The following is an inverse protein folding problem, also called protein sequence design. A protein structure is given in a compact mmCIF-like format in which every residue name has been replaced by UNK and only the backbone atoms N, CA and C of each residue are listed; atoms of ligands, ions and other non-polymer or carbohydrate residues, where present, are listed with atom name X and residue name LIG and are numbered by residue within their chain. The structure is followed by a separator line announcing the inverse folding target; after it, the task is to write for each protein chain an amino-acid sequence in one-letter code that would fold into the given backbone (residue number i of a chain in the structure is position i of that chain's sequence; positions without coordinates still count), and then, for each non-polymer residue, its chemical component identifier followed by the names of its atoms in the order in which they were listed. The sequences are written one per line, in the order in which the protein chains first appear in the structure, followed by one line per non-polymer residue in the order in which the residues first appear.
data_IF_302709509547
#
_entry.id   IF_302709509547
#
_cell.length_a   1.000
_cell.length_b   1.000
_cell.length_c   1.000
_cell.angle_alpha   90.00
_cell.angle_beta   90.00
_cell.angle_gamma   90.00
#
_symmetry.space_group_name_H-M   'P 1'
#
loop_
_entity.id
_entity.type
_entity.pdbx_description
1 polymer ?
#
# COMPACT_ATOMS: atom_id res chain seq x y z
N UNK A 1 29.40 36.99 -1.75
CA UNK A 1 27.51 37.24 -0.73
C UNK A 1 27.44 35.57 -0.28
N UNK A 2 28.15 34.58 0.46
CA UNK A 2 27.64 33.13 0.34
C UNK A 2 26.26 33.63 1.26
N UNK A 3 25.33 32.75 1.27
CA UNK A 3 23.72 32.66 2.06
C UNK A 3 24.17 31.39 2.70
N UNK A 4 24.27 31.26 3.99
CA UNK A 4 24.48 30.35 4.89
C UNK A 4 22.81 30.14 5.38
N UNK A 5 22.14 28.59 4.95
CA UNK A 5 20.95 28.39 5.16
C UNK A 5 21.67 27.40 6.55
N UNK A 6 20.92 28.13 7.74
CA UNK A 6 21.07 27.77 9.02
C UNK A 6 20.30 26.60 9.31
N UNK A 7 20.13 25.24 9.25
CA UNK A 7 19.54 24.50 9.65
C UNK A 7 19.19 24.78 11.30
N UNK A 8 18.56 24.33 11.35
CA UNK A 8 17.31 24.57 12.72
C UNK A 8 17.35 23.18 13.42
N UNK A 9 18.39 22.63 14.09
CA UNK A 9 18.15 21.20 14.74
C UNK A 9 17.12 21.39 15.70
N UNK A 10 16.22 20.90 15.23
CA UNK A 10 14.72 20.59 16.56
C UNK A 10 15.38 18.97 16.81
N UNK A 11 15.61 19.02 18.34
CA UNK A 11 15.60 17.40 19.21
C UNK A 11 14.35 16.95 18.61
N UNK A 12 14.45 15.93 17.47
CA UNK A 12 13.54 14.22 17.53
C UNK A 12 14.41 13.96 18.80
N UNK A 13 13.37 12.83 19.44
CA UNK A 13 13.49 12.02 20.37
C UNK A 13 14.74 10.79 19.72
N UNK A 14 15.62 10.41 20.77
CA UNK A 14 16.54 9.24 20.04
C UNK A 14 15.13 7.98 19.60
N UNK A 15 15.34 7.99 18.37
CA UNK A 15 15.71 6.57 17.53
C UNK A 15 16.33 5.27 18.71
N UNK A 16 15.39 4.31 19.30
CA UNK A 16 15.76 3.38 20.16
C UNK A 16 17.09 2.22 19.48
N UNK A 17 17.67 2.55 20.25
CA UNK A 17 18.78 1.54 19.70
C UNK A 17 18.59 0.34 19.46
N UNK A 18 19.01 0.12 17.89
CA UNK A 18 18.55 -0.61 16.96
C UNK A 18 18.71 -2.20 17.92
N UNK A 19 17.96 -3.36 17.92
CA UNK A 19 18.87 -4.48 18.49
C UNK A 19 19.85 -4.84 17.69
N UNK A 20 20.92 -5.38 18.05
CA UNK A 20 22.36 -5.88 17.06
C UNK A 20 21.68 -7.33 17.22
N UNK A 21 20.92 -7.92 18.00
CA UNK A 21 20.76 -9.25 17.40
C UNK A 21 19.25 -9.48 16.99
N UNK A 22 18.49 -9.75 16.07
CA UNK A 22 17.30 -9.58 15.86
C UNK A 22 16.50 -10.81 16.09
N UNK A 23 17.34 -11.73 15.87
CA UNK A 23 17.53 -13.55 16.32
C UNK A 23 17.14 -13.36 17.45
N UNK A 24 17.19 -13.09 18.82
CA UNK A 24 17.67 -12.98 20.30
C UNK A 24 16.09 -11.95 20.17
N UNK A 25 15.79 -10.80 19.33
CA UNK A 25 14.41 -10.38 19.86
C UNK A 25 13.45 -11.36 19.64
N UNK A 26 13.27 -11.86 18.51
CA UNK A 26 12.17 -12.97 17.70
C UNK A 26 11.92 -13.86 18.95
N UNK A 27 13.07 -14.14 19.25
CA UNK A 27 12.95 -15.83 20.24
C UNK A 27 12.24 -15.05 21.30
N UNK A 28 12.64 -13.98 22.48
CA UNK A 28 11.80 -13.26 23.22
C UNK A 28 10.68 -13.27 22.95
N UNK A 29 9.96 -12.92 21.97
CA UNK A 29 8.87 -11.84 21.38
C UNK A 29 8.15 -13.33 21.56
N UNK A 30 8.53 -14.63 20.77
CA UNK A 30 7.73 -15.36 20.66
C UNK A 30 7.57 -16.29 22.25
N UNK A 31 8.30 -16.03 22.75
CA UNK A 31 8.25 -16.44 24.54
C UNK A 31 7.13 -15.32 24.99
N UNK A 32 7.54 -14.17 25.07
CA UNK A 32 6.59 -13.33 25.60
C UNK A 32 5.02 -13.42 24.94
N UNK A 33 4.31 -13.64 23.48
CA UNK A 33 3.47 -14.11 23.29
C UNK A 33 2.71 -15.77 23.58
N UNK A 34 3.78 -16.17 24.07
CA UNK A 34 3.26 -18.05 24.61
C UNK A 34 2.63 -17.44 25.62
N UNK A 35 3.38 -16.92 26.62
CA UNK A 35 2.69 -15.83 27.84
C UNK A 35 1.61 -14.83 27.90
N UNK A 36 1.43 -13.83 27.13
CA UNK A 36 0.57 -13.19 26.69
C UNK A 36 0.29 -13.31 24.93
N UNK A 37 -0.83 -13.83 24.62
CA UNK A 37 -1.01 -13.65 23.02
C UNK A 37 -1.59 -12.43 22.60
N UNK A 38 -1.96 -11.52 23.99
CA UNK A 38 -2.93 -9.98 23.16
C UNK A 38 -1.35 -9.18 23.42
N UNK A 39 -0.74 -9.30 23.81
CA UNK A 39 0.33 -8.71 23.46
C UNK A 39 0.92 -7.61 22.60
N UNK A 40 0.18 -6.84 22.62
CA UNK A 40 0.41 -5.40 20.90
C UNK A 40 1.97 -5.21 20.84
N UNK A 41 2.59 -5.02 21.63
CA UNK A 41 4.35 -5.04 21.88
C UNK A 41 4.89 -6.17 21.37
N UNK A 42 4.70 -7.48 22.12
CA UNK A 42 5.06 -8.48 21.67
C UNK A 42 5.34 -8.73 19.93
N UNK A 43 3.71 -8.56 19.34
CA UNK A 43 3.41 -8.75 18.16
C UNK A 43 3.94 -7.87 17.34
N UNK A 44 4.64 -6.72 17.83
CA UNK A 44 5.05 -5.60 16.99
C UNK A 44 6.29 -5.93 16.92
N UNK A 45 6.98 -6.39 17.75
CA UNK A 45 8.31 -6.70 17.87
C UNK A 45 9.42 -7.73 17.05
N UNK A 46 8.17 -9.32 16.96
CA UNK A 46 8.59 -10.22 16.45
C UNK A 46 8.30 -9.96 14.90
N UNK A 47 7.35 -8.78 14.41
CA UNK A 47 6.93 -8.81 12.79
C UNK A 47 7.90 -8.00 12.50
N UNK A 48 8.45 -6.72 13.47
CA UNK A 48 10.21 -6.16 12.55
C UNK A 48 11.46 -6.99 12.93
N UNK A 49 11.42 -8.51 13.85
CA UNK A 49 12.63 -9.06 13.64
C UNK A 49 12.53 -9.58 12.56
N UNK A 50 11.38 -10.79 12.58
CA UNK A 50 10.93 -11.35 10.96
C UNK A 50 11.16 -10.01 9.73
N UNK A 51 10.49 -8.88 9.67
CA UNK A 51 11.13 -8.40 8.17
C UNK A 51 12.60 -8.22 8.72
N UNK A 52 13.01 -7.95 9.45
CA UNK A 52 14.86 -7.83 9.27
C UNK A 52 15.54 -9.28 8.75
N UNK A 53 15.08 -10.11 9.27
CA UNK A 53 15.40 -11.37 8.85
C UNK A 53 15.32 -11.66 7.23
N UNK A 54 14.51 -10.67 6.41
CA UNK A 54 13.78 -11.09 5.20
C UNK A 54 12.31 -12.11 5.47
N UNK A 55 11.95 -12.41 6.40
CA UNK A 55 10.33 -13.31 5.90
C UNK A 55 9.00 -12.23 6.45
N UNK A 56 9.52 -11.40 5.31
CA UNK A 56 8.09 -10.68 5.04
C UNK A 56 6.88 -11.37 5.24
N UNK A 57 6.06 -12.53 4.74
CA UNK A 57 5.11 -13.17 5.18
C UNK A 57 4.95 -12.95 6.75
N UNK A 58 5.81 -14.17 7.17
CA UNK A 58 5.05 -14.41 8.81
C UNK A 58 5.26 -12.62 9.58
N UNK A 59 6.35 -11.91 9.39
CA UNK A 59 6.23 -10.18 9.76
C UNK A 59 5.20 -9.56 8.99
N UNK A 60 4.51 -9.67 8.52
CA UNK A 60 3.40 -8.76 7.81
C UNK A 60 2.24 -9.24 9.03
N UNK A 61 2.27 -11.00 8.88
CA UNK A 61 0.71 -11.40 9.80
C UNK A 61 1.01 -11.12 11.29
N UNK A 62 2.15 -11.40 11.90
CA UNK A 62 2.33 -10.13 13.06
C UNK A 62 2.42 -8.67 13.10
N UNK A 63 2.53 -8.02 12.36
CA UNK A 63 2.52 -6.48 12.63
C UNK A 63 0.68 -6.63 12.32
N UNK A 64 0.06 -7.44 11.39
CA UNK A 64 -1.26 -7.03 11.04
C UNK A 64 -2.55 -7.37 12.46
N UNK A 65 -1.80 -8.66 13.24
CA UNK A 65 -1.92 -8.81 14.67
C UNK A 65 -1.74 -7.66 15.53
N UNK A 66 -1.05 -7.17 15.77
CA UNK A 66 -0.10 -6.05 16.51
C UNK A 66 -1.37 -4.80 16.27
N UNK A 67 -1.50 -4.69 15.22
CA UNK A 67 -2.25 -3.31 15.39
C UNK A 67 -3.74 -3.50 15.08
N UNK A 68 -4.51 -4.92 14.80
CA UNK A 68 -5.90 -5.30 15.33
C UNK A 68 -5.82 -5.13 17.07
N UNK A 69 -5.04 -5.63 18.14
CA UNK A 69 -5.03 -5.63 19.01
C UNK A 69 -4.88 -4.35 19.79
N UNK A 70 -4.09 -3.16 19.16
CA UNK A 70 -3.82 -1.75 19.59
C UNK A 70 -4.96 -1.02 19.29
N UNK A 71 -5.56 -1.05 18.32
CA UNK A 71 -6.85 -0.64 17.75
C UNK A 71 -8.05 -0.55 19.18
N UNK A 72 -8.16 -2.44 19.84
CA UNK A 72 -9.12 -2.48 20.27
C UNK A 72 -8.88 -1.99 22.15
N UNK A 73 -7.70 -2.29 22.10
CA UNK A 73 -7.01 -1.67 23.87
C UNK A 73 -6.97 -0.44 24.20
N UNK A 74 -6.34 0.97 23.12
CA UNK A 74 -6.21 1.96 23.11
C UNK A 74 -5.82 2.73 22.25
N UNK A 75 -6.95 3.63 20.94
CA UNK A 75 -6.94 3.74 19.93
C UNK A 75 -6.22 5.06 19.85
N UNK A 76 -5.48 5.50 20.97
CA UNK A 76 -4.56 7.10 20.93
C UNK A 76 -3.24 6.55 20.93
N UNK A 77 -2.89 5.06 20.80
CA UNK A 77 -0.82 4.98 21.00
C UNK A 77 -0.39 5.30 19.51
N UNK A 78 0.57 6.09 20.06
CA UNK A 78 1.91 6.48 19.02
C UNK A 78 2.48 5.31 18.49
N UNK A 79 2.30 3.89 19.11
CA UNK A 79 2.40 2.86 18.28
C UNK A 79 1.41 2.08 17.36
N UNK A 80 0.66 2.17 17.51
CA UNK A 80 -0.69 1.90 16.36
C UNK A 80 -0.09 2.68 15.01
N UNK A 81 0.14 4.20 14.85
CA UNK A 81 1.30 4.29 13.62
C UNK A 81 2.00 4.14 13.24
N UNK A 82 3.09 4.00 14.37
CA UNK A 82 3.82 3.19 14.23
C UNK A 82 3.98 1.97 13.33
N UNK A 83 3.27 1.12 13.78
CA UNK A 83 2.77 -0.10 13.41
C UNK A 83 2.26 -0.41 12.33
N UNK A 84 1.83 0.63 11.80
CA UNK A 84 0.76 0.85 10.47
C UNK A 84 2.21 1.28 9.38
N UNK A 85 2.70 2.09 9.89
CA UNK A 85 3.61 2.62 8.72
C UNK A 85 4.76 1.00 8.52
N UNK A 86 5.22 0.43 9.65
CA UNK A 86 6.11 -0.45 9.63
C UNK A 86 5.47 -1.49 8.51
N UNK A 87 4.14 -1.96 8.97
CA UNK A 87 2.96 -2.87 7.94
C UNK A 87 3.07 -2.10 6.49
N UNK A 88 2.75 -0.62 6.81
CA UNK A 88 2.67 -0.24 4.88
C UNK A 88 3.72 -0.36 4.42
N UNK A 89 5.43 -0.45 5.04
CA UNK A 89 6.41 -0.39 4.38
C UNK A 89 6.48 -2.14 4.05
N UNK A 90 6.30 -2.91 4.66
CA UNK A 90 6.76 -4.29 4.01
C UNK A 90 5.34 -4.09 3.01
N UNK A 91 4.15 -4.27 3.40
CA UNK A 91 3.26 -4.76 1.97
C UNK A 91 3.78 -3.92 0.97
N UNK A 92 3.99 -2.69 0.91
CA UNK A 92 4.27 -2.34 -0.40
C UNK A 92 5.83 -2.90 -0.94
N UNK A 93 7.18 -3.33 -0.23
CA UNK A 93 7.94 -3.57 -0.45
C UNK A 93 7.82 -5.14 -0.81
N UNK A 94 6.76 -6.12 -0.51
CA UNK A 94 6.27 -7.03 -1.14
C UNK A 94 5.82 -6.74 -2.63
N UNK A 95 5.12 -6.10 -2.67
CA UNK A 95 4.36 -5.36 -4.17
C UNK A 95 5.10 -5.03 -4.88
N UNK A 96 6.20 -3.90 -4.57
CA UNK A 96 7.22 -3.49 -5.67
C UNK A 96 8.26 -4.72 -6.16
N UNK A 97 8.85 -5.51 -5.28
CA UNK A 97 9.63 -6.60 -5.71
C UNK A 97 8.63 -7.73 -6.97
N UNK A 98 7.40 -8.08 -6.58
CA UNK A 98 6.21 -8.53 -7.22
C UNK A 98 6.02 -8.13 -8.28
N UNK A 99 5.55 -6.74 -8.71
CA UNK A 99 5.36 -5.65 -9.62
C UNK A 99 6.72 -5.72 -10.65
N UNK A 100 8.34 -5.45 -10.13
CA UNK A 100 9.30 -5.62 -10.80
C UNK A 100 9.28 -7.31 -11.55
N UNK A 101 9.38 -8.07 -10.68
CA UNK A 101 9.50 -9.29 -11.64
C UNK A 101 8.59 -9.53 -12.66
N UNK A 102 7.11 -9.49 -12.47
CA UNK A 102 6.08 -9.06 -13.67
C UNK A 102 6.58 -8.65 -14.58
N UNK A 103 6.95 -6.63 -14.50
CA UNK A 103 7.47 -5.92 -15.48
C UNK A 103 8.41 -6.71 -16.62
N UNK A 104 9.46 -7.32 -15.78
CA UNK A 104 10.39 -7.76 -16.56
C UNK A 104 10.24 -9.64 -17.01
N UNK A 105 9.23 -10.18 -16.73
CA UNK A 105 8.13 -11.39 -17.59
C UNK A 105 7.55 -11.18 -18.59
N UNK A 106 6.90 -9.87 -18.14
CA UNK A 106 5.88 -8.94 -19.45
C UNK A 106 6.68 -8.95 -20.91
N UNK A 107 7.93 -7.67 -20.24
CA UNK A 107 8.68 -6.98 -21.17
C UNK A 107 9.74 -8.36 -21.98
N UNK A 108 9.94 -9.44 -21.40
CA UNK A 108 10.65 -10.58 -21.81
C UNK A 108 9.46 -11.03 -22.79
N UNK A 109 8.42 -11.21 -23.10
CA UNK A 109 7.37 -12.05 -23.17
C UNK A 109 6.95 -11.71 -24.55
N UNK A 110 6.83 -9.88 -24.52
CA UNK A 110 6.38 -8.90 -25.32
C UNK A 110 7.38 -9.24 -26.75
N UNK A 111 9.00 -9.16 -26.15
CA UNK A 111 10.18 -8.86 -26.59
C UNK A 111 10.20 -10.60 -28.07
N UNK A 112 10.03 -11.63 -27.33
CA UNK A 112 9.66 -13.05 -27.35
C UNK A 112 8.36 -13.01 -28.95
N UNK A 113 7.38 -12.05 -28.00
CA UNK A 113 6.47 -12.44 -29.17
C UNK A 113 6.53 -11.59 -30.57
N UNK A 114 6.72 -10.30 -30.52
CA UNK A 114 7.17 -9.45 -31.51
C UNK A 114 8.09 -10.04 -32.11
N UNK A 115 9.29 -10.59 -32.08
CA UNK A 115 10.31 -11.46 -32.83
C UNK A 115 9.90 -12.35 -33.42
N UNK A 116 8.48 -13.29 -32.86
CA UNK A 116 7.93 -14.53 -33.71
C UNK A 116 6.81 -13.88 -34.30
N UNK A 117 6.38 -12.95 -34.72
CA UNK A 117 5.60 -12.06 -35.55
C UNK A 117 6.37 -11.85 -36.66
N UNK A 118 7.58 -11.14 -35.96
CA UNK A 118 8.35 -10.70 -37.27
C UNK A 118 8.71 -11.72 -38.41
N UNK A 119 9.23 -13.18 -37.65
CA UNK A 119 9.59 -14.16 -38.14
C UNK A 119 8.88 -14.74 -39.23
N UNK A 120 7.85 -14.91 -38.53
CA UNK A 120 6.70 -15.18 -39.35
C UNK A 120 5.98 -14.77 -40.45
N UNK A 121 6.06 -13.19 -40.19
CA UNK A 121 6.20 -12.45 -41.47
C UNK A 121 6.85 -12.62 -42.68
N UNK A 122 8.55 -12.56 -41.96
CA UNK A 122 9.56 -12.86 -43.09
C UNK A 122 9.29 -14.17 -43.92
N UNK A 123 9.36 -15.40 -43.10
CA UNK A 123 8.77 -16.65 -43.96
C UNK A 123 7.84 -16.30 -44.65
N UNK A 124 6.36 -15.77 -44.68
CA UNK A 124 5.19 -15.91 -45.62
C UNK A 124 5.48 -14.33 -46.45
N UNK A 125 6.59 -13.99 -46.39
CA UNK A 125 6.80 -12.99 -47.57
C UNK A 125 7.98 -13.87 -48.37
N UNK A 126 8.24 -14.76 -48.29
CA UNK A 126 9.12 -15.67 -49.60
C UNK A 126 8.60 -16.54 -50.36
N UNK A 127 6.68 -16.31 -50.04
CA UNK A 127 5.97 -16.93 -51.53
C UNK A 127 5.63 -16.08 -52.25
N UNK A 128 6.06 -15.90 -53.97
CA UNK A 128 5.87 -14.66 -54.80
C UNK A 128 4.54 -14.74 -55.13
N UNK A 129 3.81 -13.07 -55.06
CA UNK A 129 2.82 -12.86 -56.29
C UNK A 129 2.17 -12.37 -55.40
N UNK A 130 1.83 -10.70 -55.97
CA UNK A 130 0.83 -10.19 -55.91
C UNK A 130 0.05 -8.99 -54.70
N UNK A 131 0.30 -9.41 -53.47
CA UNK A 131 -0.11 -8.63 -52.00
C UNK A 131 0.17 -8.11 -51.27
N UNK A 132 1.39 -7.78 -51.78
CA UNK A 132 2.58 -7.36 -50.51
C UNK A 132 2.29 -6.04 -49.48
N UNK A 133 1.34 -4.59 -50.32
CA UNK A 133 0.86 -4.04 -49.54
C UNK A 133 -0.26 -4.12 -48.22
N UNK A 134 -0.89 -5.20 -48.94
CA UNK A 134 -2.00 -5.71 -47.69
C UNK A 134 -1.67 -6.75 -46.75
N UNK A 135 -0.55 -7.35 -46.91
CA UNK A 135 0.06 -8.49 -46.16
C UNK A 135 1.09 -7.57 -44.92
N UNK A 136 1.25 -6.71 -45.59
CA UNK A 136 2.19 -5.90 -44.43
C UNK A 136 1.40 -4.75 -43.92
N UNK A 137 0.26 -4.39 -43.99
CA UNK A 137 -0.61 -3.90 -43.52
C UNK A 137 -1.29 -4.78 -42.07
N UNK A 138 -1.57 -5.95 -42.83
CA UNK A 138 -2.23 -6.73 -41.85
C UNK A 138 -1.15 -6.80 -40.26
N UNK A 139 -0.02 -7.54 -40.84
CA UNK A 139 1.64 -8.01 -40.24
C UNK A 139 1.49 -6.60 -39.14
N UNK A 140 1.39 -5.16 -39.85
CA UNK A 140 1.00 -3.93 -38.79
C UNK A 140 0.40 -3.60 -37.53
N UNK A 141 -0.30 -4.06 -38.27
CA UNK A 141 -1.89 -4.28 -37.38
C UNK A 141 -2.04 -5.83 -36.16
N UNK A 142 -1.54 -6.26 -36.49
CA UNK A 142 -0.96 -7.57 -35.30
C UNK A 142 -0.30 -7.06 -34.62
N UNK A 143 0.85 -6.38 -35.13
CA UNK A 143 2.33 -6.25 -33.94
C UNK A 143 1.36 -4.65 -32.92
N UNK A 144 0.49 -3.73 -33.70
CA UNK A 144 -0.14 -2.75 -32.85
C UNK A 144 -0.95 -3.45 -32.29
N UNK A 145 -1.50 -4.36 -32.15
CA UNK A 145 -2.60 -5.29 -31.42
C UNK A 145 -1.77 -6.00 -30.21
N UNK A 146 -0.57 -6.33 -30.58
CA UNK A 146 0.04 -7.04 -29.32
C UNK A 146 0.26 -5.74 -28.27
N UNK A 147 0.93 -4.85 -28.78
CA UNK A 147 1.58 -3.76 -28.46
C UNK A 147 0.68 -3.42 -27.26
N UNK A 148 -0.76 -3.37 -28.35
CA UNK A 148 -1.63 -2.50 -27.46
C UNK A 148 -2.25 -3.53 -25.86
N UNK A 149 -1.98 -4.81 -25.99
CA UNK A 149 -2.26 -5.89 -25.19
C UNK A 149 -1.22 -5.72 -24.13
N UNK A 150 0.11 -5.80 -24.31
CA UNK A 150 1.22 -5.23 -23.19
C UNK A 150 0.87 -4.05 -22.67
N UNK A 151 0.75 -3.17 -23.46
CA UNK A 151 0.77 -1.71 -22.70
C UNK A 151 -0.67 -1.82 -21.37
N UNK A 152 -1.87 -2.49 -22.23
CA UNK A 152 -3.16 -2.05 -21.02
C UNK A 152 -2.52 -3.15 -19.63
N UNK A 153 -1.90 -3.91 -19.62
CA UNK A 153 -1.50 -4.74 -18.87
C UNK A 153 -0.30 -3.92 -17.92
N UNK A 154 0.52 -2.93 -18.60
CA UNK A 154 1.62 -2.39 -17.64
C UNK A 154 0.84 -1.54 -17.11
N UNK A 155 -0.03 -0.13 -17.58
CA UNK A 155 -1.02 0.27 -17.05
C UNK A 155 -1.44 -0.10 -15.76
N UNK A 156 -2.10 -1.37 -15.52
CA UNK A 156 -3.06 -2.23 -14.35
C UNK A 156 -2.08 -2.36 -13.24
N UNK A 157 -0.56 -2.75 -13.88
CA UNK A 157 0.02 -3.00 -12.63
C UNK A 157 1.22 -1.62 -12.21
N UNK A 158 0.99 -0.23 -12.83
CA UNK A 158 1.07 1.02 -12.42
C UNK A 158 0.96 1.48 -11.14
N UNK A 159 1.42 2.14 -10.72
CA UNK A 159 1.21 2.98 -9.52
C UNK A 159 0.43 4.16 -10.06
N UNK A 160 -0.64 4.65 -9.20
CA UNK A 160 -2.24 5.69 -9.84
C UNK A 160 -2.31 6.61 -8.57
N UNK A 161 -3.53 6.80 -8.32
CA UNK A 161 -4.47 7.56 -7.85
C UNK A 161 -5.52 6.74 -6.56
N UNK A 162 -5.29 6.71 -5.44
CA UNK A 162 -6.08 5.84 -4.81
C UNK A 162 -7.80 6.56 -4.68
N UNK A 163 -8.39 5.90 -4.39
CA UNK A 163 -10.30 6.85 -5.41
C UNK A 163 -11.06 7.63 -3.62
N UNK A 164 -10.73 8.52 -4.17
CA UNK A 164 -11.48 9.96 -3.28
C UNK A 164 -12.53 9.14 -1.98
N UNK A 165 -13.33 8.08 -2.53
CA UNK A 165 -14.76 7.47 -1.60
C UNK A 165 -13.83 6.84 -0.70
N UNK A 166 -12.48 6.19 -0.74
CA UNK A 166 -11.49 6.02 0.00
C UNK A 166 -10.75 6.27 0.67
N UNK A 167 -10.72 8.12 0.85
CA UNK A 167 -9.77 8.61 1.49
C UNK A 167 -10.43 9.42 2.81
N UNK A 168 -10.22 10.04 3.73
CA UNK A 168 -10.31 10.27 4.67
C UNK A 168 -10.51 12.14 4.58
N UNK A 169 -12.44 12.59 4.39
CA UNK A 169 -11.98 13.97 4.30
C UNK A 169 -11.72 14.56 5.06
N UNK A 170 -10.66 14.85 6.15
CA UNK A 170 -9.77 15.78 6.55
C UNK A 170 -8.01 15.30 6.12
N UNK A 171 -7.78 14.42 5.78
CA UNK A 171 -6.51 14.16 5.78
C UNK A 171 -6.16 13.41 4.39
N UNK A 172 -7.14 13.31 3.61
CA UNK A 172 -6.90 12.85 2.15
C UNK A 172 -6.83 11.88 1.59
N UNK A 173 -5.65 10.93 2.67
CA UNK A 173 -4.93 9.79 3.00
C UNK A 173 -6.22 9.01 2.98
N UNK A 174 -5.79 7.57 2.70
CA UNK A 174 -6.38 6.37 2.22
C UNK A 174 -6.91 5.85 3.90
N UNK A 175 -8.40 5.65 4.02
CA UNK A 175 -9.08 5.22 5.62
C UNK A 175 -8.36 4.28 5.99
N UNK A 176 -8.10 4.03 7.20
CA UNK A 176 -7.07 2.75 7.90
C UNK A 176 -8.68 2.59 9.26
N UNK A 177 -8.62 3.45 9.96
CA UNK A 177 -9.96 3.11 11.21
C UNK A 177 -11.02 4.01 11.30
N UNK A 178 -12.00 3.80 9.31
CA UNK A 178 -12.91 4.31 8.87
C UNK A 178 -14.24 4.55 10.15
N UNK A 179 -14.78 5.72 10.33
CA UNK A 179 -15.60 6.02 11.04
C UNK A 179 -16.79 6.98 10.36
N UNK A 180 -18.02 6.58 10.28
CA UNK A 180 -19.10 7.29 9.94
C UNK A 180 -20.01 8.34 10.72
N UNK A 181 -20.44 9.62 10.08
CA UNK A 181 -21.44 10.69 11.02
C UNK A 181 -22.81 9.97 10.55
N UNK A 182 -23.66 10.71 11.39
CA UNK A 182 -24.90 10.68 11.16
C UNK A 182 -25.13 11.41 9.40
N UNK A 183 -24.52 12.35 9.45
CA UNK A 183 -24.60 13.26 7.95
C UNK A 183 -23.97 11.76 6.73
N UNK A 184 -24.09 10.62 6.94
CA UNK A 184 -22.86 9.76 6.31
C UNK A 184 -21.65 10.09 5.78
N UNK A 185 -20.78 10.93 6.70
CA UNK A 185 -19.59 11.24 6.02
C UNK A 185 -18.72 10.31 6.82
N UNK A 186 -17.69 9.97 5.91
CA UNK A 186 -16.86 9.17 6.64
C UNK A 186 -15.21 9.72 6.82
N UNK A 187 -14.87 9.35 7.68
CA UNK A 187 -13.13 10.12 8.48
C UNK A 187 -12.68 9.09 9.30
N UNK A 188 -11.24 8.96 9.15
CA UNK A 188 -10.18 8.57 10.14
C UNK A 188 -10.75 8.99 11.09
N UNK A 189 -10.87 7.37 11.88
CA UNK A 189 -11.32 8.23 13.35
C UNK A 189 -10.41 8.77 14.31
N UNK A 190 -8.90 8.68 14.34
CA UNK A 190 -8.09 9.55 14.96
C UNK A 190 -8.17 11.15 14.61
N UNK A 191 -8.32 11.19 13.33
CA UNK A 191 -8.63 12.55 13.30
C UNK A 191 -9.40 13.13 13.47
N UNK A 192 -11.01 12.56 13.07
CA UNK A 192 -11.99 13.41 13.90
C UNK A 192 -12.19 13.49 15.30
N UNK A 193 -11.34 12.48 15.72
CA UNK A 193 -11.38 12.77 17.34
C UNK A 193 -10.71 13.67 17.97
N UNK A 194 -9.49 13.87 17.10
CA UNK A 194 -8.55 15.26 17.22
C UNK A 194 -9.21 16.58 16.89
N UNK A 195 -10.34 16.47 16.04
CA UNK A 195 -10.97 17.72 15.53
C UNK A 195 -11.74 18.19 16.94
N UNK A 196 -12.38 16.66 16.96
CA UNK A 196 -13.55 17.26 18.44
C UNK A 196 -12.43 18.50 19.49
N UNK A 197 -11.42 17.75 19.58
CA UNK A 197 -10.81 18.06 20.78
C UNK A 197 -10.02 19.62 20.69
N UNK A 198 -9.73 19.44 19.46
CA UNK A 198 -9.04 21.12 19.01
C UNK A 198 -10.09 22.18 18.01
N UNK A 199 -11.15 21.72 17.40
CA UNK A 199 -11.69 22.82 16.81
C UNK A 199 -13.00 22.86 17.53
N UNK A 200 -13.98 21.33 17.84
CA UNK A 200 -15.06 21.58 18.42
C UNK A 200 -16.00 20.54 17.73
N UNK A 201 -16.82 20.30 18.54
CA UNK A 201 -17.80 19.04 18.77
C UNK A 201 -19.24 19.19 17.28
N UNK A 202 -18.32 19.50 16.13
CA UNK A 202 -19.12 19.49 14.91
C UNK A 202 -18.69 18.92 13.59
N UNK A 203 -19.60 18.54 12.83
CA UNK A 203 -18.48 17.46 11.41
C UNK A 203 -17.90 18.69 10.82
N UNK A 204 -16.79 18.49 10.25
CA UNK A 204 -16.02 19.16 9.57
C UNK A 204 -16.46 19.72 8.22
N UNK A 205 -17.29 19.10 7.62
CA UNK A 205 -17.77 19.51 6.45
C UNK A 205 -19.41 19.87 6.27
N UNK A 206 -19.85 19.45 6.90
CA UNK A 206 -21.83 19.19 7.29
C UNK A 206 -21.34 20.85 7.83
N UNK A 207 -21.11 20.89 8.88
CA UNK A 207 -20.96 21.71 10.07
C UNK A 207 -22.25 21.98 11.25
N UNK A 208 -22.71 20.62 11.14
CA UNK A 208 -23.86 20.07 12.19
C UNK A 208 -23.15 19.94 13.42
N UNK A 209 -23.72 19.96 14.87
CA UNK A 209 -23.43 19.48 15.93
C UNK A 209 -22.85 17.80 15.65
N UNK A 210 -21.85 17.24 16.55
CA UNK A 210 -21.49 16.14 16.53
C UNK A 210 -21.26 15.56 17.58
N UNK A 211 -21.02 14.78 17.95
CA UNK A 211 -20.22 14.19 19.09
C UNK A 211 -20.00 12.81 19.24
N UNK A 212 -18.86 12.84 19.79
CA UNK A 212 -17.94 11.03 19.66
C UNK A 212 -18.70 10.40 19.91
N UNK A 213 -19.47 10.39 20.57
CA UNK A 213 -21.00 8.79 20.76
C UNK A 213 -21.78 8.91 19.42
N UNK A 214 -22.11 9.22 18.75
CA UNK A 214 -22.80 9.80 17.06
C UNK A 214 -21.16 8.89 16.51
N UNK A 215 -20.28 8.83 16.43
CA UNK A 215 -19.59 8.06 15.27
C UNK A 215 -19.74 6.51 15.56
N UNK A 216 -19.90 6.01 14.10
CA UNK A 216 -19.96 4.31 14.25
C UNK A 216 -19.12 3.65 13.29
N UNK A 217 -18.55 2.83 13.41
CA UNK A 217 -17.03 2.14 12.48
C UNK A 217 -17.88 1.56 11.28
N UNK A 218 -17.40 1.87 10.03
CA UNK A 218 -17.79 2.18 8.68
C UNK A 218 -16.92 0.39 8.47
N UNK A 219 -17.90 -0.34 9.00
CA UNK A 219 -17.07 -1.73 8.33
C UNK A 219 -16.79 -2.15 7.02
N UNK A 220 -18.23 -1.03 6.63
CA UNK A 220 -18.04 -1.90 5.02
C UNK A 220 -17.37 -1.21 4.27
N UNK A 221 -16.98 0.12 4.48
CA UNK A 221 -15.53 1.11 3.62
C UNK A 221 -14.18 0.69 4.44
N UNK A 222 -14.06 -0.14 5.47
CA UNK A 222 -12.90 -0.64 5.85
C UNK A 222 -12.51 -1.99 5.35
N UNK A 223 -13.89 -3.02 5.06
CA UNK A 223 -13.81 -4.00 3.79
C UNK A 223 -13.41 -3.37 2.74
N UNK A 224 -13.88 -2.41 1.94
CA UNK A 224 -13.70 -1.84 1.00
C UNK A 224 -12.11 -1.35 0.43
N UNK A 225 -11.77 -0.75 1.16
CA UNK A 225 -10.70 0.16 1.33
C UNK A 225 -9.12 -1.56 1.45
N UNK A 226 -9.71 -2.40 2.37
CA UNK A 226 -8.64 -3.97 2.36
C UNK A 226 -8.43 -4.69 1.21
N UNK A 227 -10.12 -4.57 0.30
CA UNK A 227 -10.01 -5.42 -1.08
C UNK A 227 -9.23 -4.62 -1.82
N UNK A 228 -9.05 -3.38 -2.39
CA UNK A 228 -8.24 -2.55 -2.77
C UNK A 228 -7.29 -2.35 -2.27
N UNK A 229 -6.49 -2.59 -1.13
CA UNK A 229 -4.91 -2.67 -1.03
C UNK A 229 -4.26 -3.81 -1.33
N UNK A 230 -5.74 -5.26 -1.41
CA UNK A 230 -5.25 -6.46 -1.76
C UNK A 230 -4.81 -6.41 -2.69
N UNK A 231 -5.47 -5.75 -4.07
CA UNK A 231 -5.25 -5.49 -5.56
C UNK A 231 -4.28 -4.65 -6.08
N UNK A 232 -4.32 -3.56 -5.56
CA UNK A 232 -3.13 -2.65 -5.65
C UNK A 232 -2.22 -1.34 -4.12
N UNK A 233 -1.40 -3.14 -4.05
CA UNK A 233 -0.26 -2.96 -2.63
C UNK A 233 0.81 -1.34 -3.03
N UNK A 234 0.57 -0.63 -4.14
CA UNK A 234 1.38 0.28 -4.15
C UNK A 234 1.04 1.40 -3.37
N UNK A 235 -0.45 1.52 -3.24
CA UNK A 235 -1.28 2.10 -2.38
C UNK A 235 -1.17 2.09 -1.15
N UNK A 236 -0.63 1.22 -0.62
CA UNK A 236 0.55 0.96 0.83
C UNK A 236 1.13 1.93 1.09
N UNK A 237 2.13 2.96 -0.32
CA UNK A 237 3.24 4.36 0.17
C UNK A 237 2.05 5.40 -0.03
N UNK A 238 0.78 5.72 0.38
CA UNK A 238 0.62 6.68 0.52
C UNK A 238 0.84 7.81 1.72
N UNK A 239 1.26 8.77 1.46
CA UNK A 239 2.67 9.67 2.27
C UNK A 239 1.85 9.86 3.69
#
# INVERSE_FOLDING_TARGET
MEITISRRAGLEPPLKPIPSDWKKVEEDCRRAIQLDNNSVKAHYMVGLALIQNKDYPEGIKHLEKALDLGRGANQKSYMVEEIWQELANAKYREWEQASTKRSWELQTLKEACEAALEQKYFLDQSEPEGFVDQAESAHREQLNSLRSVFENYAVADAPSEVPDHLCCKITLDILRDPVITPSGVTYERAVILDHFRKVGNFDPITRELLDESQLVPNLAIKEAVQAFLDKHGWAYNSN
#
